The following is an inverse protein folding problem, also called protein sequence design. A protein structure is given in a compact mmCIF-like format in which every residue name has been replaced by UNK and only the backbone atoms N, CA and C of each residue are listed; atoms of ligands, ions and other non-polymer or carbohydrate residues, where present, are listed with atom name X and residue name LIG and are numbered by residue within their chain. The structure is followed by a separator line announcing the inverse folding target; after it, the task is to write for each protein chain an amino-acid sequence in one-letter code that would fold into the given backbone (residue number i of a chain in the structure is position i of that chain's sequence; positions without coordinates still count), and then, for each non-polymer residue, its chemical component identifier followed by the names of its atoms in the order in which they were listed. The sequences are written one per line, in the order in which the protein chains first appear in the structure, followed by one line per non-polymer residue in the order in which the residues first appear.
data_IF_739283191931
#
_entry.id   IF_739283191931
#
_cell.length_a   1.000
_cell.length_b   1.000
_cell.length_c   1.000
_cell.angle_alpha   90.00
_cell.angle_beta   90.00
_cell.angle_gamma   90.00
#
_symmetry.space_group_name_H-M   'P 1'
#
loop_
_entity.id
_entity.type
_entity.pdbx_description
1 polymer ?
#
# COMPACT_ATOMS: atom_id res chain seq x y z
N UNK A 1 -55.28 21.05 17.56
CA UNK A 1 -54.00 21.60 17.76
C UNK A 1 -53.49 20.49 18.33
N UNK A 2 -53.92 19.21 18.78
CA UNK A 2 -53.20 17.94 18.23
C UNK A 2 -52.67 17.08 17.38
N UNK A 3 -53.15 17.38 16.34
CA UNK A 3 -52.76 16.53 14.94
C UNK A 3 -51.31 17.78 14.15
N UNK A 4 -51.33 18.91 14.84
CA UNK A 4 -50.41 19.88 13.96
C UNK A 4 -49.34 19.61 14.72
N UNK A 5 -49.63 19.11 16.12
CA UNK A 5 -47.75 18.96 17.07
C UNK A 5 -47.56 17.24 16.54
N UNK A 6 -48.25 16.49 15.94
CA UNK A 6 -48.19 15.32 15.61
C UNK A 6 -47.39 14.92 14.35
N UNK A 7 -47.54 16.40 13.46
CA UNK A 7 -47.12 16.74 12.26
C UNK A 7 -45.50 17.70 12.15
N UNK A 8 -44.83 17.98 13.30
CA UNK A 8 -44.29 18.69 13.56
C UNK A 8 -42.85 17.71 14.50
N UNK A 9 -43.51 16.71 15.03
CA UNK A 9 -42.64 15.79 15.07
C UNK A 9 -42.12 14.89 14.00
N UNK A 10 -42.88 14.58 13.36
CA UNK A 10 -42.76 13.62 12.38
C UNK A 10 -41.68 14.18 11.41
N UNK A 11 -42.20 15.65 11.20
CA UNK A 11 -40.84 16.44 10.33
C UNK A 11 -39.46 16.49 10.96
N UNK A 12 -39.44 16.71 12.36
CA UNK A 12 -38.34 17.02 13.02
C UNK A 12 -37.80 15.23 13.68
N UNK A 13 -37.73 14.71 13.54
CA UNK A 13 -37.84 13.21 12.86
C UNK A 13 -36.71 12.36 11.60
N UNK A 14 -37.60 12.86 10.75
CA UNK A 14 -37.45 12.85 9.48
C UNK A 14 -36.02 13.66 9.00
N UNK A 15 -35.85 15.02 9.38
CA UNK A 15 -34.92 15.80 9.46
C UNK A 15 -33.67 15.39 10.03
N UNK A 16 -34.04 14.52 11.18
CA UNK A 16 -32.66 14.32 12.18
C UNK A 16 -32.00 13.33 11.73
N UNK A 17 -33.08 12.09 10.72
CA UNK A 17 -32.55 11.08 9.71
C UNK A 17 -31.69 11.34 8.62
N UNK A 18 -32.11 12.57 8.06
CA UNK A 18 -31.29 12.95 7.14
C UNK A 18 -30.08 13.81 7.60
N UNK A 19 -29.98 14.37 8.44
CA UNK A 19 -28.79 15.02 8.87
C UNK A 19 -27.82 13.68 9.52
N UNK A 20 -28.07 12.41 9.98
CA UNK A 20 -26.80 11.60 10.53
C UNK A 20 -26.48 10.94 8.86
N UNK A 21 -27.12 10.81 7.74
CA UNK A 21 -26.75 10.39 6.65
C UNK A 21 -25.48 11.16 6.04
N UNK A 22 -25.22 12.18 6.24
CA UNK A 22 -24.96 13.33 5.38
C UNK A 22 -23.36 13.73 6.51
N UNK A 23 -22.41 12.87 7.30
CA UNK A 23 -21.23 12.77 7.41
C UNK A 23 -20.42 11.59 6.89
N UNK A 24 -20.23 11.73 5.47
CA UNK A 24 -19.12 11.07 4.85
C UNK A 24 -18.13 11.28 5.41
N UNK A 25 -17.71 10.77 5.92
CA UNK A 25 -16.41 10.92 6.68
C UNK A 25 -15.06 10.91 5.79
N UNK A 26 -14.10 11.81 5.61
CA UNK A 26 -12.88 11.69 5.22
C UNK A 26 -12.56 10.65 4.64
N UNK A 27 -13.12 9.62 5.46
CA UNK A 27 -12.19 8.42 5.06
C UNK A 27 -13.34 7.09 4.03
N UNK A 28 -14.32 7.80 4.35
CA UNK A 28 -15.21 6.98 3.33
C UNK A 28 -15.02 5.95 2.73
N UNK A 29 -14.10 6.43 1.45
CA UNK A 29 -13.19 5.65 0.48
C UNK A 29 -12.63 4.41 0.48
N UNK A 30 -11.93 5.15 1.80
CA UNK A 30 -10.76 4.16 2.22
C UNK A 30 -11.50 2.92 3.01
N UNK A 31 -12.12 3.10 3.82
CA UNK A 31 -12.86 1.81 4.80
C UNK A 31 -13.89 1.15 3.54
N UNK A 32 -14.76 1.72 2.47
CA UNK A 32 -15.26 0.94 2.01
C UNK A 32 -14.00 -0.24 1.09
N UNK A 33 -13.13 0.55 0.75
CA UNK A 33 -12.15 -0.20 -0.07
C UNK A 33 -11.38 -1.62 1.09
N UNK A 34 -11.11 -1.12 2.20
CA UNK A 34 -10.54 -2.29 3.31
C UNK A 34 -12.16 -3.35 3.28
N UNK A 35 -13.30 -2.98 3.22
CA UNK A 35 -14.29 -3.95 3.18
C UNK A 35 -14.25 -5.07 2.18
N UNK A 36 -13.47 -4.59 0.95
CA UNK A 36 -13.70 -5.29 -0.45
C UNK A 36 -11.88 -6.49 -0.11
N UNK A 37 -11.51 -6.05 1.19
CA UNK A 37 -10.07 -6.83 1.40
C UNK A 37 -10.47 -8.36 2.53
N UNK A 38 -9.45 -8.76 2.23
CA UNK A 38 -9.33 -9.87 3.59
C UNK A 38 -8.71 -9.63 4.62
N UNK A 39 -8.00 -8.48 4.81
CA UNK A 39 -6.96 -7.87 5.84
C UNK A 39 -7.02 -7.91 7.18
N UNK A 40 -8.34 -7.88 7.34
CA UNK A 40 -8.99 -8.00 8.64
C UNK A 40 -10.10 -8.57 8.64
N UNK A 41 -10.72 -9.09 9.68
CA UNK A 41 -11.98 -9.92 9.95
C UNK A 41 -13.19 -8.84 10.07
N UNK A 42 -14.41 -9.23 10.05
CA UNK A 42 -15.55 -8.17 10.36
C UNK A 42 -15.80 -7.38 11.19
N UNK A 43 -14.83 -7.96 12.96
CA UNK A 43 -14.93 -7.20 13.84
C UNK A 43 -13.96 -6.00 13.89
N UNK A 44 -12.85 -6.57 13.64
CA UNK A 44 -11.81 -4.93 13.41
C UNK A 44 -12.23 -4.32 12.65
N UNK A 45 -12.65 -4.67 11.24
CA UNK A 45 -13.57 -3.92 10.03
C UNK A 45 -14.19 -2.74 11.12
N UNK A 46 -14.79 -3.33 12.05
CA UNK A 46 -16.13 -2.23 12.31
C UNK A 46 -15.68 -1.63 13.32
N UNK A 47 -14.64 -2.51 14.10
CA UNK A 47 -13.39 -1.08 14.81
C UNK A 47 -13.18 0.02 14.29
N UNK A 48 -12.29 -0.41 13.53
CA UNK A 48 -11.28 0.89 12.58
C UNK A 48 -12.27 2.05 12.13
N UNK A 49 -13.64 1.25 11.35
CA UNK A 49 -14.46 1.69 10.69
C UNK A 49 -15.43 3.39 12.19
N UNK A 50 -15.42 2.31 13.00
CA UNK A 50 -16.26 3.17 14.20
C UNK A 50 -15.00 4.23 14.35
N UNK A 51 -14.14 3.99 14.79
CA UNK A 51 -12.38 5.19 15.29
C UNK A 51 -12.49 6.02 14.03
N UNK A 52 -12.47 5.67 12.70
CA UNK A 52 -12.11 6.85 11.59
C UNK A 52 -13.53 7.61 11.48
N UNK A 53 -14.80 6.76 11.52
CA UNK A 53 -16.38 7.73 11.80
C UNK A 53 -16.01 8.84 12.88
N UNK A 54 -15.36 8.70 13.74
CA UNK A 54 -15.22 9.60 14.45
C UNK A 54 -14.37 10.78 14.38
N UNK A 55 -14.07 11.32 13.69
CA UNK A 55 -12.95 11.92 13.43
C UNK A 55 -12.36 12.48 13.95
N UNK A 56 -11.97 12.39 15.46
CA UNK A 56 -10.93 12.81 16.05
C UNK A 56 -9.70 12.63 15.95
N UNK A 57 -8.96 13.48 16.23
CA UNK A 57 -7.20 12.91 16.33
C UNK A 57 -6.75 11.95 16.68
N UNK A 58 -6.57 11.15 15.45
CA UNK A 58 -6.17 9.78 15.93
C UNK A 58 -4.91 9.75 16.35
N UNK A 59 -4.50 9.40 17.81
CA UNK A 59 -3.11 8.84 18.19
C UNK A 59 -2.33 7.63 17.31
N UNK A 60 -1.66 8.03 16.08
CA UNK A 60 -0.72 6.57 15.81
C UNK A 60 0.60 6.43 16.53
N UNK A 61 0.80 4.83 16.76
CA UNK A 61 0.04 3.83 15.90
C UNK A 61 -1.44 3.30 17.14
N UNK A 62 -2.22 3.41 16.46
CA UNK A 62 -3.20 2.37 17.24
C UNK A 62 -3.61 1.13 17.10
N UNK A 63 -3.29 0.35 18.52
CA UNK A 63 -3.99 -0.42 18.51
C UNK A 63 -5.40 -1.08 18.34
N UNK A 64 -5.64 -2.80 17.49
CA UNK A 64 -6.38 -3.26 17.20
C UNK A 64 -6.75 -4.69 17.75
N UNK A 65 -7.77 -4.73 17.73
CA UNK A 65 -8.28 -6.17 18.59
C UNK A 65 -7.33 -7.60 18.01
N UNK A 66 -6.84 -8.47 18.56
CA UNK A 66 -5.84 -10.13 18.16
C UNK A 66 -4.43 -8.96 17.63
N UNK A 67 -4.11 -8.13 18.06
CA UNK A 67 -2.50 -7.33 17.92
C UNK A 67 -2.12 -6.96 16.72
N UNK A 68 -3.21 -6.88 15.81
CA UNK A 68 -3.20 -5.51 14.80
C UNK A 68 -3.13 -4.72 14.74
N UNK A 69 -2.27 -3.31 13.97
CA UNK A 69 -2.38 -2.14 14.64
C UNK A 69 -2.54 -1.02 12.99
N UNK A 70 -3.21 -0.23 13.58
CA UNK A 70 -3.01 1.24 12.53
C UNK A 70 -2.13 1.62 12.87
N UNK A 71 -0.96 2.20 11.66
CA UNK A 71 0.22 2.72 11.66
C UNK A 71 0.09 3.90 11.03
N UNK A 72 -1.20 3.68 9.99
CA UNK A 72 -1.29 5.51 9.08
C UNK A 72 -2.66 5.13 8.59
N UNK A 73 -3.11 6.26 8.07
CA UNK A 73 -4.29 6.41 7.55
C UNK A 73 -4.52 8.13 6.87
N UNK A 74 -4.97 8.16 5.97
CA UNK A 74 -5.32 9.45 4.88
C UNK A 74 -6.52 9.02 3.74
N UNK A 75 -7.45 9.91 3.80
CA UNK A 75 -8.47 9.78 2.64
C UNK A 75 -7.91 8.61 1.73
N UNK A 76 -7.06 8.54 1.09
CA UNK A 76 -6.63 7.83 0.04
C UNK A 76 -5.87 6.22 0.57
N UNK A 77 -5.27 6.32 1.49
CA UNK A 77 -4.27 5.08 1.94
C UNK A 77 -4.54 4.93 3.45
N UNK A 78 -3.94 3.68 4.13
CA UNK A 78 -4.25 3.22 4.66
C UNK A 78 -3.07 1.88 5.25
N UNK A 79 -2.41 2.02 6.62
CA UNK A 79 -1.05 1.06 6.62
C UNK A 79 -1.51 0.35 7.91
N UNK A 80 -2.11 -0.97 8.05
CA UNK A 80 -1.78 -1.64 9.07
C UNK A 80 -0.31 -2.45 9.26
N UNK A 81 0.14 -2.85 10.53
CA UNK A 81 0.64 -4.12 10.95
C UNK A 81 0.01 -5.16 10.93
N UNK A 82 -0.34 -6.66 10.71
CA UNK A 82 -1.23 -7.29 10.51
C UNK A 82 -0.17 -8.84 11.24
N UNK A 83 0.27 -8.65 11.51
CA UNK A 83 1.32 -9.31 12.56
C UNK A 83 2.68 -8.69 13.15
N UNK A 84 3.46 -9.37 13.35
CA UNK A 84 4.49 -8.94 14.54
C UNK A 84 5.98 -8.77 13.03
N UNK A 85 5.82 -9.91 11.88
CA UNK A 85 6.26 -9.09 10.78
C UNK A 85 5.36 -9.03 9.48
N UNK A 86 4.52 -8.84 9.69
CA UNK A 86 3.63 -8.68 8.63
C UNK A 86 3.32 -7.31 8.46
N UNK A 87 3.07 -6.58 7.10
CA UNK A 87 2.58 -5.16 7.30
C UNK A 87 1.76 -5.02 5.62
N UNK A 88 0.38 -4.52 5.82
CA UNK A 88 -0.61 -4.01 4.50
C UNK A 88 -0.58 -2.60 4.41
N UNK A 89 -0.50 -2.04 2.77
CA UNK A 89 -0.67 -0.97 2.93
C UNK A 89 -1.56 -0.85 1.81
N UNK A 90 -3.06 -0.63 1.43
CA UNK A 90 -4.11 -0.03 1.00
C UNK A 90 -3.85 1.35 0.48
N UNK A 91 -4.01 1.53 -0.75
CA UNK A 91 -3.91 2.71 -1.68
C UNK A 91 -4.82 2.76 -2.28
N UNK A 92 -5.54 3.97 -2.98
CA UNK A 92 -6.71 4.42 -4.15
C UNK A 92 -6.14 4.76 -4.81
N UNK A 93 -5.84 4.12 -6.05
CA UNK A 93 -5.36 4.96 -7.46
C UNK A 93 -6.75 5.36 -7.92
N UNK A 94 -6.19 6.78 -9.13
CA UNK A 94 -7.21 7.70 -9.56
C UNK A 94 -7.48 7.05 -11.06
N UNK A 95 -8.64 6.99 -11.64
CA UNK A 95 -8.43 6.28 -12.79
C UNK A 95 -8.65 7.63 -13.79
N UNK A 96 -7.81 7.56 -15.30
CA UNK A 96 -8.15 8.44 -15.68
C UNK A 96 -9.46 9.16 -16.35
N UNK A 97 -10.87 8.17 -16.41
CA UNK A 97 -11.47 8.48 -16.97
C UNK A 97 -12.52 9.91 -15.34
N UNK A 98 -11.50 9.54 -14.40
CA UNK A 98 -12.39 10.68 -13.27
C UNK A 98 -13.61 10.21 -12.92
N UNK A 99 -13.53 8.85 -13.20
CA UNK A 99 -15.23 8.03 -12.50
C UNK A 99 -14.60 6.91 -11.80
N UNK A 100 -13.93 6.76 -10.37
CA UNK A 100 -13.95 5.87 -9.41
C UNK A 100 -11.89 5.83 -9.60
N UNK A 101 -11.85 4.57 -8.38
CA UNK A 101 -10.51 4.56 -7.89
C UNK A 101 -10.22 2.73 -8.14
N UNK A 102 -9.07 2.68 -8.56
CA UNK A 102 -8.69 1.36 -8.02
C UNK A 102 -7.79 1.62 -6.90
N UNK A 103 -8.13 0.16 -6.44
CA UNK A 103 -7.44 -0.37 -5.01
C UNK A 103 -6.45 -0.81 -5.11
N UNK A 104 -4.99 -0.51 -4.41
CA UNK A 104 -3.75 -1.47 -4.74
C UNK A 104 -3.79 -1.72 -2.73
N UNK A 105 -3.54 -3.11 -3.24
CA UNK A 105 -2.64 -3.64 -1.87
C UNK A 105 -1.34 -4.24 -2.09
N UNK A 106 -0.53 -3.35 -1.19
CA UNK A 106 0.80 -4.09 -1.21
C UNK A 106 0.82 -4.65 0.69
N UNK A 107 0.82 -6.35 0.21
CA UNK A 107 1.77 -7.05 1.81
C UNK A 107 2.99 -7.45 1.35
N UNK A 108 3.49 -7.22 2.62
CA UNK A 108 4.70 -7.10 3.28
C UNK A 108 5.36 -8.02 4.23
N UNK A 109 6.08 -8.97 4.49
CA UNK A 109 7.07 -9.88 5.49
C UNK A 109 8.41 -9.15 5.42
N UNK A 110 9.03 -8.96 6.85
CA UNK A 110 9.94 -8.85 7.22
C UNK A 110 11.37 -9.20 7.63
N UNK A 111 10.77 -10.85 7.64
CA UNK A 111 11.17 -12.02 8.17
C UNK A 111 11.32 -13.33 7.42
N UNK A 112 12.49 -13.79 6.61
CA UNK A 112 14.08 -13.96 7.00
C UNK A 112 14.20 -12.99 6.65
N UNK A 113 13.56 -12.30 5.32
CA UNK A 113 14.10 -10.67 4.89
C UNK A 113 12.74 -10.32 4.38
N UNK A 114 12.91 -8.70 3.70
CA UNK A 114 11.55 -8.24 3.43
C UNK A 114 11.63 -8.80 1.54
N UNK A 115 10.05 -9.03 1.80
CA UNK A 115 9.75 -9.17 1.01
C UNK A 115 8.18 -9.04 0.64
N UNK A 116 7.68 -8.36 -0.36
CA UNK A 116 6.44 -7.89 -0.49
C UNK A 116 5.91 -8.30 -2.08
N UNK A 117 4.48 -8.46 -1.87
CA UNK A 117 3.36 -8.29 -3.07
C UNK A 117 2.67 -7.33 -3.40
N UNK A 118 2.59 -7.22 -4.61
CA UNK A 118 0.94 -6.60 -5.04
C UNK A 118 0.14 -6.77 -5.74
N UNK A 119 -1.06 -6.24 -5.17
CA UNK A 119 -2.29 -6.73 -5.70
C UNK A 119 -3.51 -5.47 -6.16
N UNK A 120 -3.78 -5.20 -7.12
CA UNK A 120 -5.00 -5.07 -7.62
C UNK A 120 -6.46 -5.18 -7.74
N UNK A 121 -7.49 -4.07 -6.84
CA UNK A 121 -8.75 -4.32 -6.98
C UNK A 121 -9.79 -3.37 -7.58
N UNK A 122 -10.64 -3.86 -8.65
CA UNK A 122 -11.30 -2.59 -8.85
C UNK A 122 -12.28 -1.86 -8.06
N UNK A 123 -12.75 -1.24 -8.65
CA UNK A 123 -13.93 -0.21 -7.60
C UNK A 123 -14.82 -1.38 -7.03
N UNK A 124 -15.50 -2.13 -7.66
CA UNK A 124 -16.44 -3.72 -7.08
C UNK A 124 -15.55 -4.78 -6.22
N UNK A 125 -14.36 -4.59 -5.79
CA UNK A 125 -13.45 -5.18 -5.28
C UNK A 125 -12.93 -6.79 -5.99
N UNK A 126 -13.22 -6.77 -7.26
CA UNK A 126 -12.54 -8.11 -8.15
C UNK A 126 -11.09 -7.91 -8.10
N UNK A 127 -10.62 -8.89 -8.11
CA UNK A 127 -9.05 -8.51 -8.20
C UNK A 127 -8.96 -8.93 -9.89
N UNK A 128 -7.80 -7.62 -10.16
CA UNK A 128 -7.45 -7.55 -11.41
C UNK A 128 -6.05 -8.90 -11.89
N UNK A 129 -6.31 -8.93 -13.12
CA UNK A 129 -4.42 -9.08 -12.91
C UNK A 129 -3.34 -8.33 -13.20
N UNK A 130 -2.48 -8.53 -12.02
CA UNK A 130 -1.32 -7.38 -11.63
C UNK A 130 -0.46 -7.17 -12.82
N UNK A 131 -0.15 -7.91 -14.09
CA UNK A 131 0.94 -8.00 -15.09
C UNK A 131 0.18 -6.71 -15.89
N UNK A 132 -1.14 -6.71 -16.28
CA UNK A 132 -1.36 -5.43 -17.22
C UNK A 132 -1.48 -4.01 -16.39
N UNK A 133 -1.46 -3.84 -15.47
CA UNK A 133 -1.70 -2.71 -14.83
C UNK A 133 -0.37 -2.28 -14.36
N UNK A 134 0.61 -3.42 -14.29
CA UNK A 134 2.13 -3.29 -13.40
C UNK A 134 3.20 -4.65 -13.75
N UNK A 135 4.19 -4.40 -14.55
CA UNK A 135 5.32 -5.19 -14.78
C UNK A 135 6.01 -5.28 -13.67
N UNK A 136 6.58 -5.82 -13.05
CA UNK A 136 7.48 -5.76 -11.72
C UNK A 136 9.00 -5.73 -12.40
N UNK A 137 9.82 -4.96 -11.97
CA UNK A 137 10.98 -5.22 -12.81
C UNK A 137 11.78 -6.79 -12.23
N UNK A 138 12.67 -6.75 -13.68
CA UNK A 138 13.44 -8.21 -12.77
C UNK A 138 14.87 -7.74 -12.92
N UNK A 139 15.55 -9.01 -12.47
CA UNK A 139 17.06 -9.07 -11.64
C UNK A 139 17.70 -8.06 -13.00
N UNK A 140 17.61 -8.42 -14.02
CA UNK A 140 17.99 -7.65 -15.31
C UNK A 140 18.25 -5.99 -15.35
N UNK A 141 16.72 -5.39 -14.98
CA UNK A 141 16.50 -4.20 -14.78
C UNK A 141 17.28 -3.61 -13.32
N UNK A 142 17.48 -4.10 -12.33
CA UNK A 142 17.94 -3.63 -11.40
C UNK A 142 19.80 -3.51 -11.90
N UNK A 143 20.04 -4.57 -12.70
CA UNK A 143 21.97 -4.74 -13.24
C UNK A 143 22.13 -3.94 -14.36
N UNK A 144 20.62 -3.38 -15.01
CA UNK A 144 21.34 -2.63 -15.93
C UNK A 144 21.86 -0.98 -15.82
N UNK A 145 23.03 -1.11 -16.72
CA UNK A 145 23.71 0.22 -16.73
C UNK A 145 24.91 -0.14 -15.33
N UNK A 146 24.75 -1.09 -14.99
CA UNK A 146 25.87 -1.05 -13.35
C UNK A 146 27.04 -1.74 -14.39
N UNK A 147 28.52 -0.88 -14.02
CA UNK A 147 29.56 -1.71 -14.51
C UNK A 147 30.28 -2.73 -13.83
N UNK A 148 29.93 -3.65 -13.33
CA UNK A 148 30.44 -4.96 -13.05
C UNK A 148 31.49 -5.57 -13.14
N UNK A 149 32.52 -5.69 -12.10
CA UNK A 149 33.95 -6.21 -12.57
C UNK A 149 33.42 -7.77 -13.03
N UNK A 150 34.49 -8.22 -13.43
CA UNK A 150 34.72 -9.66 -13.50
C UNK A 150 34.91 -10.16 -12.45
N UNK A 151 34.53 -10.82 -11.19
CA UNK A 151 34.71 -11.08 -9.90
C UNK A 151 33.85 -12.23 -9.33
N UNK A 152 33.70 -13.04 -8.79
CA UNK A 152 33.52 -13.83 -7.93
C UNK A 152 32.17 -13.38 -7.44
N UNK A 153 32.25 -11.93 -6.56
CA UNK A 153 30.89 -11.16 -6.06
C UNK A 153 30.44 -10.37 -6.94
N UNK A 154 30.80 -10.48 -8.26
CA UNK A 154 29.83 -9.86 -9.35
C UNK A 154 28.56 -11.39 -9.81
N UNK A 155 29.51 -12.57 -9.52
CA UNK A 155 28.70 -13.53 -9.78
C UNK A 155 27.95 -14.04 -8.84
N UNK A 156 28.26 -14.12 -7.58
CA UNK A 156 27.42 -13.94 -6.38
C UNK A 156 26.59 -12.95 -6.12
N UNK A 157 26.39 -11.41 -6.06
CA UNK A 157 25.51 -10.92 -6.67
C UNK A 157 24.27 -11.39 -7.60
N UNK A 158 24.92 -11.30 -8.89
CA UNK A 158 23.46 -12.11 -10.00
C UNK A 158 23.03 -13.39 -9.07
N UNK A 159 23.62 -14.55 -8.30
CA UNK A 159 23.10 -15.55 -7.33
C UNK A 159 21.73 -14.64 -6.43
N UNK A 160 22.57 -13.81 -6.04
CA UNK A 160 21.67 -13.47 -4.97
C UNK A 160 20.26 -12.70 -5.38
N UNK A 161 19.89 -12.15 -6.88
CA UNK A 161 19.06 -11.52 -7.23
C UNK A 161 18.18 -12.42 -8.01
N UNK A 162 18.29 -13.82 -7.39
CA UNK A 162 17.13 -14.89 -7.83
C UNK A 162 17.56 -16.26 -6.98
N UNK A 163 15.89 -16.48 -6.45
CA UNK A 163 14.69 -15.74 -7.09
C UNK A 163 14.86 -14.26 -6.54
N UNK A 164 14.16 -13.41 -7.12
CA UNK A 164 14.54 -11.85 -7.02
C UNK A 164 13.16 -11.31 -6.17
N UNK A 165 13.52 -10.54 -5.05
CA UNK A 165 12.63 -10.02 -4.14
C UNK A 165 12.41 -8.94 -4.02
N UNK A 166 11.14 -8.16 -3.46
CA UNK A 166 11.02 -7.05 -3.42
C UNK A 166 10.79 -6.27 -2.29
N UNK A 167 11.37 -5.14 -2.20
CA UNK A 167 10.82 -3.76 -0.80
C UNK A 167 9.97 -3.24 -2.09
N UNK A 168 8.43 -2.64 -1.63
CA UNK A 168 7.67 -2.28 -2.40
C UNK A 168 7.11 -0.95 -1.76
N UNK A 169 7.15 0.50 -1.78
CA UNK A 169 6.37 1.40 -0.59
C UNK A 169 6.30 2.33 -2.00
N UNK A 170 5.59 3.71 -1.65
CA UNK A 170 4.83 4.18 -2.13
C UNK A 170 5.98 6.23 -1.65
N UNK A 171 6.15 6.44 -2.66
CA UNK A 171 6.69 8.05 -2.97
C UNK A 171 6.01 8.42 -1.97
N UNK A 172 6.39 9.31 -0.66
CA UNK A 172 5.72 10.29 -0.37
C UNK A 172 5.74 11.34 -0.93
N UNK A 173 4.88 12.91 -0.34
CA UNK A 173 4.53 14.22 -0.76
C UNK A 173 4.74 14.15 -2.50
N UNK A 174 4.34 13.22 -3.25
CA UNK A 174 4.27 13.34 -4.67
C UNK A 174 2.59 13.58 -5.16
N UNK A 175 2.50 14.55 -6.24
CA UNK A 175 1.28 14.89 -6.75
C UNK A 175 0.64 13.68 -7.41
N UNK A 176 1.77 12.47 -7.93
CA UNK A 176 1.06 11.80 -8.52
C UNK A 176 1.83 10.43 -7.95
N UNK A 177 0.63 9.50 -7.84
CA UNK A 177 0.99 8.24 -7.23
C UNK A 177 2.55 7.22 -8.24
N UNK A 178 3.31 7.58 -6.83
CA UNK A 178 4.65 6.85 -7.34
C UNK A 178 4.87 5.81 -6.73
N UNK A 179 5.30 4.87 -6.99
CA UNK A 179 5.85 2.99 -6.72
C UNK A 179 7.37 3.06 -6.40
N UNK A 180 8.27 2.91 -5.50
CA UNK A 180 9.33 2.56 -5.91
C UNK A 180 9.51 1.01 -4.93
N UNK A 181 10.29 0.25 -6.00
CA UNK A 181 10.95 -0.99 -6.08
C UNK A 181 12.71 -1.42 -5.65
N UNK A 182 12.62 -2.23 -4.50
CA UNK A 182 13.75 -2.30 -4.49
C UNK A 182 13.74 -3.69 -3.99
N UNK A 183 15.59 -4.11 -4.86
CA UNK A 183 15.49 -5.51 -4.85
C UNK A 183 16.18 -6.06 -3.40
N UNK A 184 15.27 -6.80 -2.31
CA UNK A 184 15.82 -7.50 -1.47
C UNK A 184 16.76 -8.53 -1.54
N UNK A 185 17.56 -8.74 -0.69
CA UNK A 185 18.99 -10.14 -0.61
C UNK A 185 18.92 -10.79 0.70
N UNK A 186 18.27 -12.39 0.19
CA UNK A 186 19.21 -13.08 1.63
C UNK A 186 20.37 -13.43 1.91
N UNK A 187 21.16 -12.55 2.68
CA UNK A 187 22.81 -12.42 2.65
C UNK A 187 22.91 -13.86 3.57
N UNK A 188 24.09 -14.29 3.09
CA UNK A 188 24.32 -15.66 4.28
C UNK A 188 25.52 -14.78 4.90
N UNK A 189 25.52 -15.24 6.21
CA UNK A 189 26.88 -14.60 6.83
C UNK A 189 28.14 -14.48 6.07
N UNK A 190 28.37 -15.04 5.09
CA UNK A 190 30.15 -15.15 4.18
C UNK A 190 29.82 -13.87 3.43
N UNK A 191 28.71 -13.53 3.12
CA UNK A 191 27.88 -12.60 1.89
C UNK A 191 27.90 -11.10 2.91
N UNK A 192 27.79 -11.18 4.27
CA UNK A 192 27.74 -9.91 5.09
C UNK A 192 29.12 -10.03 5.15
N UNK A 193 30.14 -10.59 5.08
CA UNK A 193 31.50 -10.44 5.42
C UNK A 193 32.53 -9.74 4.67
N UNK A 194 31.90 -10.23 3.17
CA UNK A 194 32.44 -9.47 1.78
C UNK A 194 32.60 -8.35 1.48
N UNK A 195 33.54 -7.41 1.47
CA UNK A 195 33.16 -5.83 1.59
C UNK A 195 33.11 -5.28 -0.14
N UNK A 196 33.17 -6.27 -1.13
CA UNK A 196 33.39 -6.20 -2.54
C UNK A 196 31.88 -6.45 -2.68
N UNK A 197 31.13 -7.53 -2.14
CA UNK A 197 29.72 -7.75 -2.25
C UNK A 197 28.81 -6.35 -1.58
N UNK A 198 29.25 -6.38 -0.61
CA UNK A 198 28.27 -5.03 -0.01
C UNK A 198 28.50 -4.03 -0.79
N UNK A 199 29.63 -3.53 -1.79
CA UNK A 199 29.56 -2.22 -2.64
C UNK A 199 29.31 -2.38 -3.44
N UNK A 200 29.23 -3.20 -4.33
CA UNK A 200 28.09 -4.01 -5.46
C UNK A 200 26.43 -3.64 -5.33
N UNK A 201 26.27 -4.35 -4.00
CA UNK A 201 24.84 -4.48 -2.99
C UNK A 201 24.44 -2.79 -3.02
N UNK A 202 25.42 -1.90 -2.51
CA UNK A 202 25.22 -0.70 -2.39
C UNK A 202 24.75 0.27 -3.51
N UNK A 203 25.08 -0.43 -5.05
CA UNK A 203 25.16 0.46 -6.59
C UNK A 203 23.73 -0.03 -7.12
N UNK A 204 23.08 -1.23 -6.68
CA UNK A 204 22.17 -1.30 -6.74
C UNK A 204 20.41 -0.12 -6.65
N UNK A 205 19.81 0.29 -7.75
CA UNK A 205 18.80 1.10 -7.70
C UNK A 205 18.39 0.92 -7.12
N UNK A 206 17.22 1.86 -6.56
CA UNK A 206 15.94 2.12 -6.63
C UNK A 206 15.72 1.99 -7.75
N UNK A 207 13.80 2.01 -7.88
CA UNK A 207 13.15 2.10 -9.46
C UNK A 207 11.93 2.84 -9.18
N UNK A 208 11.91 3.04 -9.45
CA UNK A 208 10.52 4.05 -9.68
C UNK A 208 9.74 4.04 -10.65
N UNK A 209 7.55 3.96 -10.68
CA UNK A 209 7.00 3.67 -11.71
C UNK A 209 6.04 4.93 -11.06
N UNK A 210 5.30 5.67 -12.21
CA UNK A 210 4.31 6.56 -11.73
C UNK A 210 3.25 6.01 -12.28
N UNK A 211 2.03 6.26 -11.35
CA UNK A 211 0.55 5.46 -12.25
C UNK A 211 -0.08 6.92 -12.95
N UNK A 212 -0.53 6.11 -14.31
CA UNK A 212 -0.80 7.01 -15.35
C UNK A 212 -2.66 7.17 -15.37
N UNK A 213 -3.13 6.44 -14.57
CA UNK A 213 -4.58 6.76 -14.81
C UNK A 213 -5.38 5.36 -15.32
N UNK A 214 -4.78 4.13 -15.88
CA UNK A 214 -4.67 3.36 -16.70
C UNK A 214 -3.65 1.95 -16.38
N UNK A 215 -2.81 2.74 -15.85
CA UNK A 215 -1.38 1.04 -16.00
C UNK A 215 -0.21 2.25 -15.11
N UNK A 216 1.08 1.25 -14.91
CA UNK A 216 2.09 1.78 -14.21
C UNK A 216 2.98 2.67 -15.50
N UNK A 217 3.40 3.69 -15.22
CA UNK A 217 4.48 4.08 -16.60
C UNK A 217 5.80 2.78 -16.69
N UNK A 218 6.58 2.60 -17.65
CA UNK A 218 7.56 2.29 -17.52
C UNK A 218 8.74 2.99 -16.37
N UNK A 219 9.31 1.69 -15.74
CA UNK A 219 10.34 1.84 -14.44
C UNK A 219 11.55 2.31 -14.89
N UNK A 220 11.86 3.46 -14.14
CA UNK A 220 13.40 4.70 -14.35
C UNK A 220 13.78 4.54 -12.86
N UNK A 221 15.37 4.69 -12.83
CA UNK A 221 16.15 4.89 -11.93
C UNK A 221 15.60 5.95 -11.50
N UNK A 222 15.40 5.89 -9.62
CA UNK A 222 15.22 6.76 -9.02
C UNK A 222 16.30 7.72 -8.84
N UNK A 223 15.40 8.69 -9.11
CA UNK A 223 17.32 9.86 -9.10
C UNK A 223 16.87 10.00 -7.34
N UNK A 224 18.18 10.00 -6.82
CA UNK A 224 18.59 10.68 -5.33
C UNK A 224 17.82 11.42 -5.16
N UNK A 225 17.32 12.22 -4.46
CA UNK A 225 16.89 13.24 -4.06
C UNK A 225 18.27 14.17 -3.07
#
# INVERSE_FOLDING_TARGET
MKQLRVLLFTALLLVSSLALNAQTTKYAAIIKALGQTELLDEDRRTQLATLLAQDSALSLPLELDLGAKLLAVSEHSLRLQTSPVGTAELRLLPLASGQGMLTTLIETVSSPQVDARISFLSASGEALPSTTLLRLPSSEDFLRGLQLPMSTASDRLRELLYPLHYELSWAQDTSVPTLIVRPTLLLSEEDKQSDELKALIAQLPALTTTWGGQSFAPFVRATNP
#
